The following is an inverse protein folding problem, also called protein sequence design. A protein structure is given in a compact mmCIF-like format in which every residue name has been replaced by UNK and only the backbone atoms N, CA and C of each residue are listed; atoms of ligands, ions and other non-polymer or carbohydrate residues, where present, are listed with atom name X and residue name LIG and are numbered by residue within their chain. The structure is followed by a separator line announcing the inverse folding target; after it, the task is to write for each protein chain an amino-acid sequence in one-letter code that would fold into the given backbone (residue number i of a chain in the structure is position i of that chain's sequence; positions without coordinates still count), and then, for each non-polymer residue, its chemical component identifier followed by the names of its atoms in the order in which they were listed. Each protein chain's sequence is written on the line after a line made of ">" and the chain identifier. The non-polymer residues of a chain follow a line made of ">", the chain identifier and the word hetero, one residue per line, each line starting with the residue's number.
data_IF_132424690689
#
_entry.id   IF_132424690689
#
_cell.length_a   1.000
_cell.length_b   1.000
_cell.length_c   1.000
_cell.angle_alpha   90.00
_cell.angle_beta   90.00
_cell.angle_gamma   90.00
#
_symmetry.space_group_name_H-M   'P 1'
#
loop_
_entity.id
_entity.type
_entity.pdbx_description
1 polymer ?
#
# COMPACT_ATOMS: atom_id res chain seq x y z
N UNK A 1 -21.94 13.40 -24.73
CA UNK A 1 -22.15 13.37 -22.79
C UNK A 1 -20.82 12.22 -22.46
N UNK A 2 -19.69 13.71 -22.51
CA UNK A 2 -18.15 13.21 -21.92
C UNK A 2 -17.90 12.14 -21.01
N UNK A 3 -17.53 11.10 -21.13
CA UNK A 3 -17.50 10.35 -19.71
C UNK A 3 -16.61 11.16 -18.22
N UNK A 4 -17.35 11.89 -17.32
CA UNK A 4 -17.85 12.19 -16.71
C UNK A 4 -16.55 11.71 -15.43
N UNK A 5 -16.18 12.48 -14.84
CA UNK A 5 -15.00 12.22 -13.96
C UNK A 5 -15.77 11.36 -12.11
N UNK A 6 -15.56 10.48 -11.82
CA UNK A 6 -16.53 10.06 -10.84
C UNK A 6 -15.60 10.88 -9.45
N UNK A 7 -16.32 10.98 -8.61
CA UNK A 7 -15.82 11.62 -7.40
C UNK A 7 -16.10 11.20 -6.39
N UNK A 8 -14.89 9.85 -6.62
CA UNK A 8 -14.99 8.81 -5.26
C UNK A 8 -14.60 9.26 -3.84
N UNK A 9 -14.56 10.86 -3.79
CA UNK A 9 -14.49 11.47 -2.45
C UNK A 9 -15.91 11.21 -1.90
N UNK A 10 -16.82 10.90 -2.89
CA UNK A 10 -17.94 11.03 -1.82
C UNK A 10 -18.60 9.25 -2.05
N UNK A 11 -18.10 8.23 -1.91
CA UNK A 11 -17.86 7.14 -2.12
C UNK A 11 -18.28 6.71 -0.25
N UNK A 12 -19.01 6.41 0.08
CA UNK A 12 -19.42 5.39 1.05
C UNK A 12 -18.45 4.12 1.45
N UNK A 13 -18.31 4.15 2.66
CA UNK A 13 -17.35 3.32 3.23
C UNK A 13 -17.82 1.73 2.67
N UNK A 14 -16.70 0.91 1.87
CA UNK A 14 -16.68 -0.41 1.77
C UNK A 14 -16.73 -0.48 0.22
N UNK A 15 -17.26 1.11 -0.36
CA UNK A 15 -17.28 0.86 -1.99
C UNK A 15 -16.22 0.83 -2.62
N UNK A 16 -16.36 -0.25 -3.60
CA UNK A 16 -14.83 -0.50 -4.13
C UNK A 16 -15.22 -1.08 -5.67
N UNK A 17 -16.33 -0.08 -6.31
CA UNK A 17 -16.82 -0.33 -7.81
C UNK A 17 -17.83 0.59 -7.95
N UNK A 18 -18.25 1.67 -9.09
CA UNK A 18 -19.39 2.30 -9.33
C UNK A 18 -20.34 1.99 -11.01
N UNK A 19 -21.17 2.17 -10.40
CA UNK A 19 -22.24 1.46 -11.24
C UNK A 19 -22.89 2.79 -12.34
N UNK A 20 -22.47 3.29 -13.66
CA UNK A 20 -22.78 3.91 -14.18
C UNK A 20 -24.36 3.97 -15.13
N UNK A 21 -24.78 2.87 -14.55
CA UNK A 21 -26.06 2.49 -15.36
C UNK A 21 -27.64 2.60 -13.89
N UNK A 22 -26.88 2.87 -12.67
CA UNK A 22 -28.23 3.41 -11.73
C UNK A 22 -27.94 4.65 -10.81
N UNK A 23 -28.27 5.36 -11.32
CA UNK A 23 -28.37 6.92 -10.72
C UNK A 23 -28.59 6.97 -9.23
N UNK A 24 -29.47 6.24 -8.58
CA UNK A 24 -30.27 6.10 -7.23
C UNK A 24 -29.11 5.41 -6.03
N UNK A 25 -28.53 4.73 -6.63
CA UNK A 25 -27.53 4.20 -6.00
C UNK A 25 -26.42 3.36 -7.20
N UNK A 26 -25.61 4.42 -7.13
CA UNK A 26 -24.37 3.92 -7.82
C UNK A 26 -23.16 3.21 -7.45
N UNK A 27 -23.45 3.42 -6.29
CA UNK A 27 -22.05 2.35 -5.49
C UNK A 27 -22.05 1.59 -5.07
N UNK A 28 -21.03 0.58 -5.68
CA UNK A 28 -20.93 -0.91 -5.51
C UNK A 28 -19.67 -1.30 -4.44
N UNK A 29 -20.66 -2.34 -3.48
CA UNK A 29 -19.26 -3.15 -2.74
C UNK A 29 -19.14 -4.68 -3.29
N UNK A 30 -18.02 -5.21 -3.45
CA UNK A 30 -17.58 -6.79 -3.64
C UNK A 30 -17.22 -7.54 -2.62
N UNK A 31 -18.00 -8.25 -1.77
CA UNK A 31 -18.15 -9.24 -1.23
C UNK A 31 -18.37 -10.46 -0.84
N UNK A 32 -17.15 -11.44 -0.92
CA UNK A 32 -17.62 -12.63 -0.96
C UNK A 32 -17.91 -13.32 -2.02
N UNK A 33 -17.67 -12.76 -3.32
CA UNK A 33 -17.93 -12.55 -4.86
C UNK A 33 -20.00 -12.52 -4.96
N UNK A 34 -20.16 -11.73 -3.73
CA UNK A 34 -21.77 -11.93 -4.21
C UNK A 34 -21.14 -9.76 -4.32
N UNK A 35 -22.28 -8.91 -4.34
CA UNK A 35 -22.47 -7.83 -5.32
C UNK A 35 -23.44 -6.70 -4.08
N UNK A 36 -23.15 -5.85 -3.84
CA UNK A 36 -24.00 -5.40 -3.13
C UNK A 36 -24.37 -3.35 -3.77
N UNK A 37 -25.07 -3.12 -3.43
CA UNK A 37 -25.32 -1.02 -3.63
C UNK A 37 -25.69 -0.68 -2.46
N UNK A 38 -25.11 0.54 -2.32
CA UNK A 38 -25.22 1.10 -1.67
C UNK A 38 -26.92 2.21 -1.57
N UNK A 39 -27.32 1.90 -0.57
CA UNK A 39 -29.15 2.97 -0.33
C UNK A 39 -28.60 3.85 0.54
N UNK A 40 -28.57 4.92 0.09
CA UNK A 40 -28.21 6.28 0.99
C UNK A 40 -29.50 6.66 2.01
N UNK A 41 -30.62 6.30 1.51
CA UNK A 41 -31.86 6.70 2.39
C UNK A 41 -31.99 5.78 3.71
N UNK A 42 -31.50 4.32 3.77
CA UNK A 42 -31.14 3.70 4.87
C UNK A 42 -29.67 3.71 5.44
N UNK A 43 -29.00 4.34 4.28
CA UNK A 43 -27.30 4.38 4.93
C UNK A 43 -27.10 2.90 5.05
N UNK A 44 -27.48 2.08 4.11
CA UNK A 44 -26.42 0.42 4.16
C UNK A 44 -26.67 0.18 3.19
N UNK A 45 -25.50 -1.30 2.85
CA UNK A 45 -25.32 -2.25 1.81
C UNK A 45 -26.81 -3.16 1.79
N UNK A 46 -27.43 -2.94 0.16
CA UNK A 46 -27.96 -3.80 -0.04
C UNK A 46 -27.73 -5.06 -1.02
N UNK A 47 -28.28 -6.21 -1.39
CA UNK A 47 -27.60 -7.00 -2.80
C UNK A 47 -28.42 -6.98 -3.26
N UNK A 48 -27.53 -7.22 -4.49
CA UNK A 48 -27.73 -6.46 -5.81
C UNK A 48 -28.10 -8.35 -6.60
N UNK A 49 -29.57 -8.29 -6.86
CA UNK A 49 -29.79 -9.40 -7.70
C UNK A 49 -29.41 -10.21 -8.81
N UNK A 50 -29.07 -8.84 -9.31
CA UNK A 50 -28.19 -9.38 -10.91
C UNK A 50 -27.11 -8.35 -11.65
N UNK A 51 -26.12 -9.15 -10.90
CA UNK A 51 -25.11 -7.56 -10.97
C UNK A 51 -24.24 -7.76 -12.29
N UNK A 52 -24.15 -6.59 -12.60
CA UNK A 52 -23.30 -6.58 -13.82
C UNK A 52 -21.76 -5.98 -14.04
N UNK A 53 -21.12 -7.29 -13.56
CA UNK A 53 -19.69 -6.43 -12.80
C UNK A 53 -18.52 -6.50 -13.86
N UNK A 54 -18.67 -6.45 -15.54
CA UNK A 54 -18.51 -5.82 -16.66
C UNK A 54 -18.62 -4.64 -16.77
N UNK A 55 -20.16 -4.06 -16.46
CA UNK A 55 -19.91 -2.82 -16.77
C UNK A 55 -19.82 -1.68 -15.28
N UNK A 56 -19.23 -2.47 -14.29
CA UNK A 56 -19.10 -1.80 -13.09
C UNK A 56 -17.41 -0.55 -12.93
N UNK A 57 -17.47 0.43 -12.94
CA UNK A 57 -15.89 1.05 -13.00
C UNK A 57 -15.64 1.13 -11.31
N UNK A 58 -14.08 0.05 -11.01
CA UNK A 58 -13.56 -0.31 -10.19
C UNK A 58 -12.77 1.23 -9.70
N UNK A 59 -13.04 1.23 -8.22
CA UNK A 59 -12.42 2.57 -8.01
C UNK A 59 -10.51 2.96 -7.70
N UNK A 60 -10.38 3.83 -8.10
CA UNK A 60 -9.21 3.90 -8.62
C UNK A 60 -8.50 3.76 -6.63
N UNK A 61 -7.32 2.31 -7.00
CA UNK A 61 -7.27 2.18 -5.68
C UNK A 61 -6.21 2.68 -5.03
N UNK A 62 -6.49 3.86 -4.39
CA UNK A 62 -5.69 4.67 -3.56
C UNK A 62 -5.50 4.21 -2.00
N UNK A 63 -6.39 2.79 -1.31
CA UNK A 63 -6.19 2.40 -0.54
C UNK A 63 -5.84 0.56 -0.55
N UNK A 64 -5.17 0.08 -0.96
CA UNK A 64 -4.14 -1.31 -0.93
C UNK A 64 -3.23 -0.67 0.44
N UNK A 65 -4.28 -1.92 1.67
CA UNK A 65 -3.52 -1.70 3.20
C UNK A 65 -2.06 -1.90 3.32
N UNK A 66 -1.48 -2.75 2.15
CA UNK A 66 -0.22 -3.13 2.09
C UNK A 66 -0.08 -5.40 2.72
N UNK A 67 -1.74 -5.55 2.88
CA UNK A 67 -1.91 -6.78 2.60
C UNK A 67 -2.60 -7.48 1.78
N UNK A 68 -1.62 -8.86 1.45
CA UNK A 68 -2.35 -9.23 0.43
C UNK A 68 -0.88 -8.89 -0.84
N UNK A 69 -1.71 -9.70 -2.09
CA UNK A 69 -0.92 -9.35 -3.48
C UNK A 69 -1.77 -7.37 -3.49
N UNK A 70 -0.84 -6.87 -3.90
CA UNK A 70 -1.37 -5.65 -4.65
C UNK A 70 -1.90 -5.35 -5.64
N UNK A 71 -3.33 -4.85 -5.92
CA UNK A 71 -4.18 -4.66 -6.73
C UNK A 71 -3.76 -4.45 -8.43
N UNK A 72 -4.43 -5.61 -9.21
CA UNK A 72 -3.81 -4.58 -10.59
C UNK A 72 -4.24 -3.61 -11.12
N UNK A 73 -3.22 -2.83 -11.98
CA UNK A 73 -3.06 -1.38 -11.85
C UNK A 73 -2.48 -0.67 -11.04
N UNK A 74 -2.11 -0.62 -9.19
CA UNK A 74 -1.53 0.20 -8.58
C UNK A 74 -0.34 0.26 -8.91
N UNK A 75 0.32 1.37 -8.34
CA UNK A 75 1.60 1.81 -8.37
C UNK A 75 2.03 1.56 -6.52
N UNK A 76 3.25 0.49 -6.23
CA UNK A 76 3.12 0.35 -4.89
C UNK A 76 4.81 0.12 -4.80
N UNK A 77 5.61 -0.27 -3.68
CA UNK A 77 6.44 -0.47 -3.45
C UNK A 77 7.23 -1.73 -3.43
N UNK A 78 8.00 -2.68 -3.93
CA UNK A 78 8.52 -3.93 -3.58
C UNK A 78 9.62 -3.88 -3.29
N UNK A 79 9.66 -4.77 -2.41
CA UNK A 79 11.49 -4.62 -1.95
C UNK A 79 12.74 -5.46 -2.71
N UNK A 80 13.25 -5.06 -3.19
CA UNK A 80 14.25 -5.64 -4.19
C UNK A 80 15.09 -6.67 -3.60
N UNK A 81 15.30 -7.74 -4.29
CA UNK A 81 16.48 -8.71 -3.97
C UNK A 81 17.29 -8.49 -4.88
N UNK A 82 18.19 -7.70 -4.28
CA UNK A 82 19.44 -7.92 -5.29
C UNK A 82 21.19 -7.39 -4.54
N UNK A 83 21.99 -7.19 -4.55
CA UNK A 83 23.10 -6.87 -3.92
C UNK A 83 22.61 -5.56 -2.81
N UNK A 84 22.30 -4.76 -2.82
CA UNK A 84 21.12 -3.90 -2.19
C UNK A 84 19.85 -3.99 -1.82
N UNK A 85 19.31 -4.35 -1.42
CA UNK A 85 17.90 -4.53 -0.38
C UNK A 85 17.35 -3.12 -0.10
N UNK A 86 16.37 -2.86 -1.25
CA UNK A 86 15.90 -1.31 -1.38
C UNK A 86 14.35 -1.76 -1.65
N UNK A 87 13.39 -0.83 -1.52
CA UNK A 87 11.92 -0.61 -1.71
C UNK A 87 12.24 0.01 -3.00
N UNK A 88 11.74 -0.63 -4.12
CA UNK A 88 11.63 0.17 -5.49
C UNK A 88 10.00 0.08 -5.88
N UNK A 89 10.13 1.43 -6.52
CA UNK A 89 8.62 1.71 -6.88
C UNK A 89 8.46 0.44 -8.14
N UNK A 90 7.11 -0.07 -8.06
CA UNK A 90 6.64 -0.60 -9.32
C UNK A 90 5.25 -0.53 -9.48
N UNK A 91 4.86 -0.87 -10.95
CA UNK A 91 3.68 -0.61 -11.07
C UNK A 91 2.61 -2.36 -11.39
N UNK A 92 1.78 -2.59 -10.99
CA UNK A 92 0.85 -3.69 -10.49
C UNK A 92 0.86 -4.10 -12.52
N UNK A 93 0.77 -5.17 -12.80
CA UNK A 93 0.19 -4.93 -14.58
C UNK A 93 -0.37 -6.35 -14.28
N UNK A 94 -0.43 -7.24 -14.18
CA UNK A 94 -1.73 -8.64 -13.81
C UNK A 94 -0.93 -9.72 -12.31
N UNK A 95 -2.07 -10.53 -12.24
CA UNK A 95 -2.02 -11.56 -11.31
C UNK A 95 -2.06 -12.87 -12.30
N UNK A 96 -1.03 -13.53 -11.91
CA UNK A 96 -1.03 -14.90 -12.56
C UNK A 96 -0.45 -15.92 -11.54
N UNK A 97 -0.47 -17.08 -11.72
CA UNK A 97 -0.85 -18.31 -10.94
C UNK A 97 0.66 -19.20 -12.05
N UNK A 98 1.86 -19.18 -10.57
CA UNK A 98 3.38 -19.80 -10.89
C UNK A 98 3.26 -20.56 -9.76
N UNK A 99 4.19 -21.62 -10.41
CA UNK A 99 3.90 -23.31 -9.26
C UNK A 99 2.80 -23.14 -8.33
N UNK A 100 1.44 -22.89 -8.55
CA UNK A 100 0.46 -22.85 -8.01
C UNK A 100 0.26 -21.86 -7.07
N UNK A 101 0.93 -20.28 -6.60
CA UNK A 101 0.72 -19.73 -5.70
C UNK A 101 0.78 -18.12 -6.86
N UNK A 102 0.04 -17.44 -6.18
CA UNK A 102 -0.61 -16.30 -6.66
C UNK A 102 0.90 -15.26 -6.67
N UNK A 103 1.04 -14.94 -7.94
CA UNK A 103 1.79 -13.68 -8.16
C UNK A 103 1.62 -12.03 -8.77
N UNK A 104 2.07 -11.50 -7.87
CA UNK A 104 2.00 -9.87 -8.66
C UNK A 104 2.78 -10.26 -10.50
N UNK A 105 2.62 -9.95 -11.77
CA UNK A 105 3.22 -9.22 -12.03
C UNK A 105 2.89 -7.74 -12.27
N UNK A 106 4.44 -7.35 -12.67
CA UNK A 106 4.84 -5.74 -12.55
C UNK A 106 5.94 -5.15 -13.06
N UNK A 107 5.82 -4.16 -13.56
CA UNK A 107 6.89 -3.79 -14.10
C UNK A 107 7.89 -2.73 -13.29
N UNK A 108 9.25 -2.86 -13.40
CA UNK A 108 9.79 -1.79 -12.63
C UNK A 108 10.97 -1.11 -14.25
N UNK A 109 11.29 0.06 -14.02
CA UNK A 109 11.63 0.70 -15.04
C UNK A 109 11.18 -0.05 -16.43
N UNK A 110 12.08 -0.51 -16.98
CA UNK A 110 12.15 -0.91 -18.50
C UNK A 110 11.94 -2.64 -18.08
N UNK A 111 11.70 -3.61 -17.00
CA UNK A 111 11.73 -4.78 -16.83
C UNK A 111 10.32 -5.14 -16.19
N UNK A 112 10.08 -5.98 -16.64
CA UNK A 112 8.97 -6.78 -16.43
C UNK A 112 8.90 -8.27 -15.05
N UNK A 113 8.29 -8.11 -13.92
CA UNK A 113 8.91 -8.72 -12.81
C UNK A 113 7.81 -9.38 -12.42
N UNK A 114 8.13 -10.64 -12.06
CA UNK A 114 7.00 -11.31 -10.97
C UNK A 114 7.06 -11.97 -9.54
N UNK A 115 6.66 -11.66 -8.65
CA UNK A 115 6.84 -11.76 -7.30
C UNK A 115 5.52 -12.36 -6.70
N UNK A 116 5.47 -13.77 -5.72
CA UNK A 116 4.83 -13.65 -4.87
C UNK A 116 4.60 -13.00 -3.45
N UNK A 117 3.57 -12.76 -2.83
CA UNK A 117 3.71 -11.33 -1.74
C UNK A 117 4.13 -12.44 -0.29
N UNK A 118 4.29 -13.65 -0.48
CA UNK A 118 5.61 -14.30 0.64
C UNK A 118 6.71 -13.19 1.57
N UNK A 119 6.35 -13.45 2.58
CA UNK A 119 7.10 -12.14 3.36
C UNK A 119 7.26 -10.70 3.03
N UNK A 120 5.89 -10.19 3.07
CA UNK A 120 5.74 -8.94 2.60
C UNK A 120 6.70 -8.25 1.51
N UNK A 121 6.89 -8.68 0.38
CA UNK A 121 7.70 -7.89 -0.12
C UNK A 121 7.53 -6.87 -1.39
N UNK A 122 6.12 -6.40 -1.17
CA UNK A 122 4.81 -5.23 -1.41
C UNK A 122 4.32 -4.73 -0.20
N UNK A 123 4.30 -2.81 -0.56
CA UNK A 123 4.23 -2.65 0.12
C UNK A 123 3.41 -1.54 -0.27
N UNK A 124 2.02 -0.41 0.26
CA UNK A 124 2.29 1.14 0.18
C UNK A 124 2.68 1.65 -0.23
N UNK A 125 2.88 2.47 -1.11
CA UNK A 125 3.73 4.02 -1.21
C UNK A 125 3.81 4.58 -0.02
N UNK A 126 5.03 4.93 0.08
CA UNK A 126 5.08 5.48 2.02
C UNK A 126 5.04 7.53 1.32
N UNK A 127 4.48 8.29 2.14
CA UNK A 127 4.68 9.21 1.91
C UNK A 127 6.09 10.08 2.20
N UNK A 128 6.57 10.97 1.64
CA UNK A 128 8.09 11.70 2.11
C UNK A 128 8.46 11.46 3.33
N UNK A 129 7.15 11.78 4.53
CA UNK A 129 7.25 11.72 5.92
C UNK A 129 7.97 10.71 6.13
N UNK A 130 6.48 9.18 6.47
CA UNK A 130 7.05 8.11 6.22
C UNK A 130 8.35 7.78 6.08
N UNK A 131 9.18 8.27 4.70
CA UNK A 131 9.99 7.49 4.10
C UNK A 131 11.51 8.20 5.08
N UNK A 132 11.19 9.60 5.54
CA UNK A 132 12.10 10.25 6.20
C UNK A 132 11.93 9.62 7.30
N UNK A 133 10.93 9.32 8.51
CA UNK A 133 10.95 8.35 9.45
C UNK A 133 11.53 6.83 9.35
N UNK A 134 11.19 6.55 8.34
CA UNK A 134 11.96 5.24 7.67
C UNK A 134 13.47 5.25 8.14
N UNK A 135 14.26 5.67 7.55
CA UNK A 135 15.69 6.07 6.90
C UNK A 135 15.90 6.90 8.24
N UNK A 136 15.32 7.50 9.25
CA UNK A 136 15.77 7.77 10.38
C UNK A 136 15.90 6.38 11.07
N UNK A 137 15.15 5.83 11.19
CA UNK A 137 14.79 4.94 11.82
C UNK A 137 15.87 3.41 11.58
N UNK A 138 16.46 3.49 10.08
CA UNK A 138 17.41 2.67 9.92
C UNK A 138 18.46 3.14 9.68
N UNK A 139 18.75 4.36 10.05
CA UNK A 139 20.39 5.15 10.33
C UNK A 139 20.57 5.01 12.00
N UNK A 140 19.46 5.14 12.95
CA UNK A 140 19.14 4.51 13.89
C UNK A 140 19.82 2.99 14.32
N UNK A 141 19.07 1.88 14.04
CA UNK A 141 19.13 0.74 13.49
C UNK A 141 21.04 0.64 13.47
N UNK A 142 20.90 1.27 12.34
CA UNK A 142 22.96 0.65 11.80
C UNK A 142 23.71 1.32 13.33
N UNK A 143 23.66 2.02 13.67
CA UNK A 143 24.10 3.07 14.38
C UNK A 143 24.19 2.00 15.99
N UNK A 144 22.91 1.01 16.15
CA UNK A 144 23.30 0.07 17.84
C UNK A 144 23.72 -1.09 17.13
N UNK A 145 23.56 -1.58 15.83
CA UNK A 145 24.68 -3.00 15.59
C UNK A 145 25.70 -3.10 15.25
N UNK A 146 26.46 -1.59 15.58
CA UNK A 146 27.81 -1.32 15.72
C UNK A 146 27.87 -1.27 17.07
N UNK A 147 27.59 -1.44 18.26
CA UNK A 147 27.56 -1.41 19.47
C UNK A 147 26.87 -0.48 20.63
N UNK A 148 26.11 0.24 19.81
CA UNK A 148 25.07 1.71 20.14
C UNK A 148 26.03 2.42 21.02
N UNK A 149 25.31 2.96 21.58
CA UNK A 149 25.78 4.12 23.19
C UNK A 149 26.40 3.42 24.19
N UNK A 150 26.73 2.60 24.22
CA UNK A 150 27.65 1.35 24.94
C UNK A 150 28.64 1.33 24.18
N UNK A 151 29.05 0.99 23.14
CA UNK A 151 30.05 0.44 22.35
C UNK A 151 31.07 2.26 22.64
N UNK A 152 30.43 3.30 22.28
CA UNK A 152 30.86 4.62 22.10
C UNK A 152 31.38 4.88 24.05
N UNK A 153 31.04 5.09 24.39
CA UNK A 153 31.47 4.61 26.15
C UNK A 153 32.69 4.08 26.63
N UNK A 154 32.64 2.64 25.71
CA UNK A 154 33.73 1.90 26.08
C UNK A 154 34.90 2.31 25.29
N UNK A 155 34.66 2.84 23.90
CA UNK A 155 35.35 3.39 23.31
C UNK A 155 36.45 4.56 23.98
N UNK A 156 35.93 4.97 24.81
CA UNK A 156 36.50 5.89 25.67
C UNK A 156 36.00 7.31 25.70
N UNK A 157 35.08 7.63 25.42
CA UNK A 157 34.36 8.58 25.66
C UNK A 157 33.38 8.69 26.97
N UNK A 158 34.36 9.55 27.67
CA UNK A 158 34.41 9.45 29.48
C UNK A 158 33.54 11.16 29.50
N UNK A 159 32.18 10.71 30.58
CA UNK A 159 31.70 12.20 30.93
C UNK A 159 32.39 13.41 31.03
N UNK A 160 32.42 14.39 30.30
CA UNK A 160 32.85 15.61 31.05
C UNK A 160 31.63 15.89 32.12
N UNK A 161 32.29 15.79 33.15
CA UNK A 161 32.07 16.83 34.32
C UNK A 161 32.06 18.29 34.35
N UNK A 162 30.32 18.65 34.67
CA UNK A 162 30.32 19.74 34.69
C UNK A 162 30.58 20.35 35.91
N UNK A 163 31.80 20.52 36.13
CA UNK A 163 32.47 21.18 37.71
C UNK A 163 33.59 21.73 36.66
N UNK A 164 33.48 23.14 37.03
CA UNK A 164 33.94 24.41 36.33
C UNK A 164 33.90 25.87 36.32
N UNK A 165 32.29 26.29 36.30
CA UNK A 165 31.69 27.52 36.84
C UNK A 165 31.93 27.90 38.34
N UNK A 166 33.04 28.26 38.55
CA UNK A 166 32.95 28.97 40.00
C UNK A 166 32.70 30.39 39.99
N UNK A 167 31.69 30.52 41.07
CA UNK A 167 30.74 31.91 41.24
C UNK A 167 31.64 33.04 40.73
#
# INVERSE_FOLDING_TARGET
>A
MSTEHIDWTSAPEGATHFSPLNDEQPWRMKDDGDWYGWNPDEENWVEVEDPRPDLYLAAPVDSWPGDGLPPVGIVCEMLSHGEDTEWVEVKVLAHAKICGDDHAVFQYEDHIGTSDNRGACFRPIRTDEERAIDRTLAEIEALYADGGPAAIFDAGYRKVDPAGAQP
#
